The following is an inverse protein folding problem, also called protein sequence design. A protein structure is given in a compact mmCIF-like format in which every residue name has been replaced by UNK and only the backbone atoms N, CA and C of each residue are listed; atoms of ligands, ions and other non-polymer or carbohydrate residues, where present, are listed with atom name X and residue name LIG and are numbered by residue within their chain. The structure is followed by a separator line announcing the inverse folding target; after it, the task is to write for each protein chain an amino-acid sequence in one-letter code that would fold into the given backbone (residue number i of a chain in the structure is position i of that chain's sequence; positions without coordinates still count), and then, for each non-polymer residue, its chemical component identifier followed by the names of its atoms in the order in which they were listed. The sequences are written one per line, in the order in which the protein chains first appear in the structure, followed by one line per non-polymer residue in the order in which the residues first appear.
data_IF_473562275874
#
_entry.id   IF_473562275874
#
_cell.length_a   1.000
_cell.length_b   1.000
_cell.length_c   1.000
_cell.angle_alpha   90.00
_cell.angle_beta   90.00
_cell.angle_gamma   90.00
#
_symmetry.space_group_name_H-M   'P 1'
#
loop_
_entity.id
_entity.type
_entity.pdbx_description
1 polymer ?
#
# COMPACT_ATOMS: atom_id res chain seq x y z
N UNK A 1 -1.59 30.39 50.59
CA UNK A 1 -0.02 30.49 51.03
C UNK A 1 1.05 29.16 49.93
N UNK A 2 1.75 30.23 49.21
CA UNK A 2 2.84 29.14 48.55
C UNK A 2 2.62 28.99 47.37
N UNK A 3 2.66 29.49 45.88
CA UNK A 3 3.69 30.21 45.89
C UNK A 3 4.83 29.57 45.38
N UNK A 4 6.10 29.14 44.11
CA UNK A 4 7.06 28.70 44.03
C UNK A 4 7.24 28.80 42.13
N UNK A 5 7.50 29.82 41.68
CA UNK A 5 7.55 29.97 40.12
C UNK A 5 9.63 30.35 40.66
N UNK A 6 10.37 29.44 39.68
CA UNK A 6 11.75 29.94 40.09
C UNK A 6 11.92 29.89 38.18
N UNK A 7 12.51 31.04 37.38
CA UNK A 7 13.60 30.78 36.84
C UNK A 7 14.94 31.35 37.29
N UNK A 8 16.16 30.30 36.62
CA UNK A 8 17.37 30.96 37.08
C UNK A 8 18.10 31.05 35.43
N UNK A 9 18.58 32.27 35.92
CA UNK A 9 19.55 33.37 34.58
C UNK A 9 20.92 32.06 34.81
N UNK A 10 21.53 32.93 33.11
CA UNK A 10 23.18 33.06 33.25
C UNK A 10 23.68 32.12 32.70
N UNK A 11 24.46 32.62 31.15
CA UNK A 11 25.51 31.43 30.85
C UNK A 11 26.25 31.69 29.68
N UNK A 12 26.68 33.05 29.60
CA UNK A 12 27.41 33.51 28.83
C UNK A 12 28.68 32.97 28.16
N UNK A 13 29.05 32.60 27.34
CA UNK A 13 30.30 32.67 26.41
C UNK A 13 30.61 32.11 24.46
N UNK A 14 30.54 33.60 23.73
CA UNK A 14 31.77 33.21 22.70
C UNK A 14 32.76 32.71 22.81
N UNK A 15 33.32 32.40 21.61
CA UNK A 15 34.97 32.40 21.09
C UNK A 15 35.14 32.35 19.78
N UNK A 16 36.06 33.64 19.72
CA UNK A 16 36.41 34.79 18.15
C UNK A 16 37.68 33.65 17.92
N UNK A 17 38.16 34.04 17.01
CA UNK A 17 39.44 33.37 15.65
C UNK A 17 38.84 32.62 15.25
N UNK A 18 39.72 31.96 13.93
CA UNK A 18 40.17 33.09 12.73
C UNK A 18 41.38 31.81 12.17
N UNK A 19 41.13 31.82 10.48
CA UNK A 19 41.99 31.06 10.11
C UNK A 19 41.22 30.68 8.79
N UNK A 20 41.94 31.71 7.65
CA UNK A 20 42.67 30.96 7.03
C UNK A 20 42.03 29.77 5.76
N UNK A 21 41.12 30.34 4.20
CA UNK A 21 41.35 29.52 3.31
C UNK A 21 42.39 28.76 2.63
N UNK A 22 42.34 27.63 2.17
CA UNK A 22 43.30 27.34 1.12
C UNK A 22 42.50 27.11 -0.75
N UNK A 23 42.87 27.80 -0.98
CA UNK A 23 42.69 27.33 -2.90
C UNK A 23 43.95 26.11 -3.35
N UNK A 24 42.99 24.98 -3.33
CA UNK A 24 44.05 24.25 -5.05
C UNK A 24 43.13 23.32 -4.65
N UNK A 25 42.37 22.93 -6.03
CA UNK A 25 42.99 22.20 -7.36
C UNK A 25 42.72 20.73 -7.25
N UNK A 26 41.97 20.20 -8.10
CA UNK A 26 41.31 18.76 -8.78
C UNK A 26 40.18 18.47 -9.12
N UNK A 27 39.98 19.09 -10.28
CA UNK A 27 38.58 18.02 -11.26
C UNK A 27 38.73 16.76 -11.29
N UNK A 28 37.69 15.71 -10.16
CA UNK A 28 38.34 14.96 -10.76
C UNK A 28 36.75 14.38 -11.10
N UNK A 29 35.77 13.90 -12.10
CA UNK A 29 34.45 13.54 -12.31
C UNK A 29 35.27 11.57 -11.56
N UNK A 30 34.11 11.58 -10.67
CA UNK A 30 34.13 10.45 -9.89
C UNK A 30 32.75 9.68 -10.03
N UNK A 31 32.33 9.23 -11.02
CA UNK A 31 31.35 8.32 -11.20
C UNK A 31 30.27 7.68 -10.33
N UNK A 32 29.97 8.91 -9.38
CA UNK A 32 28.58 8.41 -8.11
C UNK A 32 27.72 8.82 -8.77
N UNK A 33 26.77 9.06 -9.41
CA UNK A 33 25.52 9.90 -9.16
C UNK A 33 24.64 8.69 -10.03
N UNK A 34 24.90 7.55 -10.37
CA UNK A 34 23.70 6.43 -10.61
C UNK A 34 23.12 5.55 -9.72
N UNK A 35 23.68 5.28 -8.76
CA UNK A 35 23.54 4.37 -7.22
C UNK A 35 22.14 5.02 -6.65
N UNK A 36 21.97 6.39 -6.12
CA UNK A 36 20.98 6.85 -5.66
C UNK A 36 19.62 7.13 -5.98
N UNK A 37 19.78 7.14 -7.45
CA UNK A 37 18.08 7.02 -7.63
C UNK A 37 17.78 5.98 -7.71
N UNK A 38 17.96 4.92 -7.87
CA UNK A 38 17.35 3.75 -8.04
C UNK A 38 16.84 3.17 -6.63
N UNK A 39 17.86 3.29 -5.76
CA UNK A 39 17.68 2.73 -4.53
C UNK A 39 16.50 3.97 -3.52
N UNK A 40 16.02 5.23 -3.93
CA UNK A 40 15.71 6.19 -3.42
C UNK A 40 13.85 5.68 -4.19
N UNK A 41 13.79 5.36 -5.27
CA UNK A 41 12.90 5.14 -6.30
C UNK A 41 12.04 3.69 -5.22
N UNK A 42 13.19 2.44 -4.93
CA UNK A 42 12.37 1.45 -4.52
C UNK A 42 12.00 1.61 -2.93
N UNK A 43 12.49 2.44 -1.96
CA UNK A 43 11.92 2.44 -0.53
C UNK A 43 10.78 3.63 -1.29
N UNK A 44 10.75 4.50 -1.76
CA UNK A 44 9.16 4.84 -2.17
C UNK A 44 8.04 4.44 -2.75
N UNK A 45 8.47 3.48 -3.09
CA UNK A 45 7.65 2.41 -3.62
C UNK A 45 7.24 1.00 -2.70
N UNK A 46 8.45 0.45 -2.22
CA UNK A 46 8.14 -0.01 -1.01
C UNK A 46 6.93 0.06 0.43
N UNK A 47 7.30 1.55 0.98
CA UNK A 47 6.61 2.52 1.70
C UNK A 47 4.88 3.15 1.01
N UNK A 48 4.91 2.77 -0.21
CA UNK A 48 3.64 3.05 -0.65
C UNK A 48 2.77 2.23 -0.78
N UNK A 49 3.45 0.66 -1.14
CA UNK A 49 2.64 -0.60 -0.83
C UNK A 49 2.55 -0.81 0.75
N UNK A 50 3.35 -0.50 1.59
CA UNK A 50 2.76 -0.65 2.64
C UNK A 50 1.79 0.22 3.13
N UNK A 51 1.85 1.16 3.35
CA UNK A 51 0.47 2.46 2.84
C UNK A 51 -0.54 1.71 2.54
N UNK A 52 -0.99 1.05 1.37
CA UNK A 52 -1.87 0.87 0.29
C UNK A 52 -2.34 -0.57 1.31
N UNK A 53 -1.63 -1.73 2.01
CA UNK A 53 -1.67 -2.66 2.31
C UNK A 53 -2.58 -2.27 3.67
N UNK A 54 -2.03 -1.71 4.77
CA UNK A 54 -2.60 -1.20 5.96
C UNK A 54 -4.14 -0.28 5.34
N UNK A 55 -4.30 0.45 4.51
CA UNK A 55 -5.48 0.87 4.47
C UNK A 55 -6.68 -0.10 4.34
N UNK A 56 -5.99 -1.02 3.14
CA UNK A 56 -7.06 -1.86 2.70
C UNK A 56 -7.05 -2.90 4.10
N UNK A 57 -6.14 -3.13 4.94
CA UNK A 57 -6.37 -4.24 5.62
C UNK A 57 -7.62 -3.32 6.93
N UNK A 58 -7.31 -1.96 7.07
CA UNK A 58 -8.05 -1.35 8.35
C UNK A 58 -9.55 -1.45 7.78
N UNK A 59 -9.73 -1.24 6.73
CA UNK A 59 -10.55 -1.06 5.52
C UNK A 59 -11.66 -2.39 5.93
N UNK A 60 -11.08 -3.47 5.34
CA UNK A 60 -11.82 -5.01 5.62
C UNK A 60 -12.29 -4.83 6.93
N UNK A 61 -11.22 -4.51 7.88
CA UNK A 61 -11.79 -4.97 9.22
C UNK A 61 -12.70 -4.14 9.53
N UNK A 62 -12.60 -3.14 8.97
CA UNK A 62 -14.48 -2.32 9.86
C UNK A 62 -15.37 -2.79 9.00
N UNK A 63 -15.29 -3.38 7.82
CA UNK A 63 -16.31 -3.36 6.84
C UNK A 63 -17.38 -4.76 7.17
N UNK A 64 -15.99 -5.58 7.58
CA UNK A 64 -16.37 -7.15 8.55
C UNK A 64 -17.59 -6.94 9.31
N UNK A 65 -16.71 -5.96 10.39
CA UNK A 65 -18.06 -5.56 11.56
C UNK A 65 -19.53 -4.85 10.80
N UNK A 66 -19.11 -3.44 10.48
CA UNK A 66 -20.34 -3.01 9.99
C UNK A 66 -21.01 -3.66 9.60
N UNK A 67 -20.95 -4.86 8.42
CA UNK A 67 -21.66 -5.70 7.58
C UNK A 67 -22.17 -6.80 8.46
N UNK A 68 -21.86 -7.28 9.53
CA UNK A 68 -21.87 -8.45 10.31
C UNK A 68 -23.18 -7.63 11.71
N UNK A 69 -22.75 -6.59 11.72
CA UNK A 69 -23.61 -5.62 12.36
C UNK A 69 -25.16 -5.43 12.09
N UNK A 70 -25.04 -4.90 10.50
CA UNK A 70 -26.19 -4.65 9.88
C UNK A 70 -26.89 -5.67 9.25
N UNK A 71 -26.12 -7.32 8.91
CA UNK A 71 -27.21 -8.31 8.81
C UNK A 71 -27.85 -8.72 9.85
N UNK A 72 -27.02 -8.02 11.51
CA UNK A 72 -28.43 -8.69 12.68
C UNK A 72 -29.42 -7.85 12.76
N UNK A 73 -28.70 -6.47 12.45
CA UNK A 73 -30.06 -5.52 12.62
C UNK A 73 -31.52 -5.87 11.39
N UNK A 74 -30.84 -6.55 10.56
CA UNK A 74 -31.91 -6.51 9.53
C UNK A 74 -32.87 -7.83 9.54
N UNK A 75 -31.79 -8.83 10.62
CA UNK A 75 -32.52 -10.27 10.81
C UNK A 75 -33.26 -9.78 11.94
N UNK A 76 -33.43 -8.71 12.74
CA UNK A 76 -33.98 -8.14 13.84
C UNK A 76 -35.47 -7.45 13.64
N UNK A 77 -35.31 -7.06 12.30
CA UNK A 77 -36.41 -5.76 11.88
C UNK A 77 -37.66 -6.93 11.02
N UNK A 78 -37.35 -7.99 10.43
CA UNK A 78 -38.00 -8.59 10.22
C UNK A 78 -37.86 -9.15 9.09
N UNK A 79 -38.46 -10.50 8.20
CA UNK A 79 -38.44 -10.43 7.34
C UNK A 79 -38.24 -10.03 5.40
N UNK A 80 -39.07 -8.92 5.92
CA UNK A 80 -38.64 -7.81 4.71
C UNK A 80 -37.36 -7.49 4.17
N UNK A 81 -36.53 -7.80 5.26
CA UNK A 81 -35.28 -7.65 5.42
C UNK A 81 -33.85 -8.94 5.22
N UNK A 82 -34.79 -9.71 4.86
CA UNK A 82 -33.88 -10.76 4.49
C UNK A 82 -32.76 -11.17 3.79
N UNK A 83 -33.69 -10.46 2.47
CA UNK A 83 -32.31 -10.28 1.66
C UNK A 83 -30.73 -9.60 1.76
N UNK A 84 -31.52 -8.36 2.31
CA UNK A 84 -30.47 -7.32 2.66
C UNK A 84 -29.36 -8.20 3.79
N UNK A 85 -29.84 -9.03 5.43
CA UNK A 85 -28.99 -9.73 5.28
C UNK A 85 -28.13 -10.71 5.20
N UNK A 86 -28.53 -11.27 4.62
CA UNK A 86 -28.28 -12.62 3.35
C UNK A 86 -26.74 -11.61 3.27
N UNK A 87 -27.35 -10.75 2.30
CA UNK A 87 -25.90 -10.14 1.49
C UNK A 87 -24.96 -9.60 2.29
N UNK A 88 -25.78 -8.31 3.43
CA UNK A 88 -24.89 -8.20 4.44
C UNK A 88 -23.75 -9.32 4.92
N UNK A 89 -24.31 -10.80 5.38
CA UNK A 89 -23.65 -11.75 6.26
C UNK A 89 -22.73 -12.24 4.93
N UNK A 90 -22.88 -12.13 3.61
CA UNK A 90 -21.93 -12.80 2.97
C UNK A 90 -20.28 -11.99 2.74
N UNK A 91 -21.38 -10.16 2.67
CA UNK A 91 -20.20 -8.97 2.76
C UNK A 91 -18.98 -9.26 3.98
N UNK A 92 -19.74 -9.28 5.08
CA UNK A 92 -18.78 -9.23 6.81
C UNK A 92 -18.03 -11.12 5.98
N UNK A 93 -18.49 -11.91 5.96
CA UNK A 93 -17.25 -13.33 5.82
C UNK A 93 -16.11 -13.14 4.63
N UNK A 94 -16.38 -12.12 3.55
CA UNK A 94 -15.52 -12.17 2.74
C UNK A 94 -14.82 -10.98 2.83
N UNK A 95 -15.11 -9.89 3.81
CA UNK A 95 -14.00 -8.85 4.02
C UNK A 95 -13.18 -9.16 5.60
N UNK A 96 -13.84 -10.47 6.14
CA UNK A 96 -13.19 -10.73 7.48
C UNK A 96 -11.86 -11.85 7.05
N UNK A 97 -12.39 -12.29 5.91
CA UNK A 97 -11.37 -13.60 4.48
C UNK A 97 -10.37 -12.86 4.49
N UNK A 98 -10.38 -11.26 3.42
CA UNK A 98 -9.94 -10.91 2.90
C UNK A 98 -8.76 -10.22 3.83
N UNK A 99 -9.14 -10.04 4.73
CA UNK A 99 -8.07 -9.05 6.36
C UNK A 99 -7.35 -10.58 6.82
N UNK A 100 -7.59 -11.64 6.67
CA UNK A 100 -6.40 -12.59 7.12
C UNK A 100 -5.76 -12.85 5.75
N UNK A 101 -6.12 -12.43 4.86
CA UNK A 101 -5.36 -12.90 3.41
C UNK A 101 -4.29 -12.03 3.35
N UNK A 102 -4.58 -10.41 3.63
CA UNK A 102 -3.52 -9.39 4.07
C UNK A 102 -3.26 -9.37 4.98
N UNK A 103 -3.26 -9.89 6.43
CA UNK A 103 -2.36 -9.73 7.03
C UNK A 103 -1.13 -10.88 7.16
N UNK A 104 -1.35 -12.09 6.74
CA UNK A 104 -0.68 -12.78 6.51
C UNK A 104 0.46 -12.68 5.24
N UNK A 105 -0.02 -12.04 4.37
CA UNK A 105 0.93 -11.76 2.98
C UNK A 105 0.43 -12.95 1.79
N UNK A 106 -0.66 -13.22 1.94
CA UNK A 106 -1.29 -14.98 0.97
C UNK A 106 -0.97 -14.16 -0.53
N UNK A 107 -0.35 -15.20 -0.96
CA UNK A 107 -0.56 -15.57 -2.67
C UNK A 107 -2.02 -14.97 -3.13
N UNK A 108 -2.94 -15.80 -2.31
CA UNK A 108 -4.33 -15.42 -2.85
C UNK A 108 -5.06 -14.31 -2.91
N UNK A 109 -4.06 -12.95 -2.34
CA UNK A 109 -4.79 -11.65 -1.44
C UNK A 109 -5.61 -11.59 -2.71
N UNK A 110 -4.79 -11.31 -3.72
CA UNK A 110 -5.27 -10.16 -5.17
C UNK A 110 -6.82 -10.89 -6.01
N UNK A 111 -6.76 -11.97 -5.87
CA UNK A 111 -7.43 -12.94 -6.50
C UNK A 111 -9.36 -13.03 -5.63
N UNK A 112 -9.15 -13.23 -4.80
CA UNK A 112 -9.67 -13.00 -3.34
C UNK A 112 -10.25 -11.32 -3.28
N UNK A 113 -9.22 -10.52 -3.22
CA UNK A 113 -9.93 -8.90 -3.16
C UNK A 113 -10.40 -8.87 -4.73
N UNK A 114 -9.85 -8.91 -5.77
CA UNK A 114 -11.01 -8.70 -7.32
C UNK A 114 -11.96 -9.44 -6.87
N UNK A 115 -12.57 -10.56 -6.43
CA UNK A 115 -13.53 -11.25 -6.39
C UNK A 115 -14.67 -10.71 -5.33
N UNK A 116 -13.96 -10.21 -4.23
CA UNK A 116 -14.75 -9.11 -3.37
C UNK A 116 -15.26 -7.79 -4.09
N UNK A 117 -14.73 -7.31 -5.03
CA UNK A 117 -14.72 -6.10 -5.83
C UNK A 117 -16.08 -6.49 -6.40
N UNK A 118 -15.85 -7.87 -7.64
CA UNK A 118 -17.27 -8.21 -8.46
C UNK A 118 -18.46 -8.71 -7.27
N UNK A 119 -18.35 -8.83 -6.18
CA UNK A 119 -19.64 -9.56 -5.53
C UNK A 119 -20.59 -7.80 -4.74
N UNK A 120 -19.28 -7.14 -4.52
CA UNK A 120 -19.80 -5.86 -3.62
C UNK A 120 -20.43 -4.90 -4.93
N UNK A 121 -20.00 -4.91 -6.04
CA UNK A 121 -20.44 -4.25 -7.09
C UNK A 121 -21.92 -4.88 -7.92
N UNK A 122 -22.38 -6.03 -7.63
CA UNK A 122 -23.52 -6.91 -7.81
C UNK A 122 -24.48 -6.75 -6.85
N UNK A 123 -23.91 -6.94 -5.72
CA UNK A 123 -24.78 -6.22 -3.92
C UNK A 123 -24.92 -5.19 -4.49
N UNK A 124 -24.44 -4.10 -4.27
CA UNK A 124 -24.97 -2.51 -4.12
C UNK A 124 -25.93 -2.20 -4.92
N UNK A 125 -26.65 -2.84 -5.69
CA UNK A 125 -28.09 -2.06 -6.32
C UNK A 125 -28.71 -2.46 -5.52
N UNK A 126 -29.05 -3.99 -4.80
CA UNK A 126 -29.90 -4.61 -3.73
C UNK A 126 -29.30 -3.95 -2.27
N UNK A 127 -28.80 -3.53 -2.39
CA UNK A 127 -28.73 -3.06 -0.86
C UNK A 127 -29.17 -1.49 -0.92
N UNK A 128 -28.64 -0.80 -1.86
CA UNK A 128 -29.70 0.44 -1.90
C UNK A 128 -30.98 0.59 -1.79
N UNK A 129 -31.65 0.02 -2.37
CA UNK A 129 -33.21 -0.11 -2.26
C UNK A 129 -33.56 -0.05 -0.68
N UNK A 130 -32.81 -0.46 0.22
CA UNK A 130 -32.88 -0.42 1.67
C UNK A 130 -32.26 0.57 2.16
N UNK A 131 -31.77 1.42 2.02
CA UNK A 131 -30.83 2.78 1.99
C UNK A 131 -31.46 3.76 2.70
N UNK A 132 -32.71 3.67 2.98
CA UNK A 132 -33.61 4.54 4.15
C UNK A 132 -33.29 3.72 5.46
N UNK A 133 -33.26 2.66 5.96
CA UNK A 133 -32.45 2.35 6.91
C UNK A 133 -30.47 2.77 7.52
N UNK A 134 -30.81 3.54 8.42
CA UNK A 134 -29.40 3.79 8.79
C UNK A 134 -28.11 2.76 8.46
N UNK A 135 -28.42 2.12 9.10
CA UNK A 135 -27.06 0.71 9.02
C UNK A 135 -26.96 -0.23 7.31
N UNK A 136 -27.90 -0.29 7.05
CA UNK A 136 -27.43 -0.62 5.45
C UNK A 136 -27.08 0.61 5.13
N UNK A 137 -27.02 2.34 5.06
CA UNK A 137 -26.65 3.31 4.51
C UNK A 137 -25.37 3.55 4.65
N UNK A 138 -25.04 3.28 6.16
CA UNK A 138 -23.66 3.22 6.63
C UNK A 138 -22.51 1.76 6.29
N UNK A 139 -23.36 0.67 5.94
CA UNK A 139 -23.02 -0.42 5.32
C UNK A 139 -22.48 -0.14 3.46
N UNK A 140 -23.27 0.61 3.03
CA UNK A 140 -23.11 0.65 1.38
C UNK A 140 -21.95 1.66 1.68
N UNK A 141 -21.58 2.65 2.61
CA UNK A 141 -20.49 3.63 2.52
C UNK A 141 -19.28 2.93 2.91
N UNK A 142 -19.37 1.69 3.74
CA UNK A 142 -17.52 0.88 4.16
C UNK A 142 -17.64 0.38 2.66
N UNK A 143 -18.79 -0.52 2.05
CA UNK A 143 -18.34 -1.02 0.95
C UNK A 143 -17.74 -0.34 -0.10
N UNK A 144 -18.11 1.11 -0.16
CA UNK A 144 -17.59 1.89 -1.40
C UNK A 144 -16.08 2.05 -1.40
N UNK A 145 -16.01 2.93 -0.02
CA UNK A 145 -14.71 2.87 0.66
C UNK A 145 -13.47 1.69 0.18
N UNK A 146 -14.24 0.38 1.13
CA UNK A 146 -13.09 -1.01 0.97
C UNK A 146 -12.99 -1.28 -0.64
N UNK A 147 -13.77 -0.63 -1.51
CA UNK A 147 -13.54 -1.30 -2.65
C UNK A 147 -12.71 -0.15 -3.21
N UNK A 148 -12.38 1.12 -2.92
CA UNK A 148 -11.68 1.99 -2.91
C UNK A 148 -10.12 1.67 -2.87
N UNK A 149 -10.03 1.09 -1.68
CA UNK A 149 -8.69 0.93 -1.27
C UNK A 149 -8.31 -0.23 -1.58
N UNK A 150 -9.33 -1.47 -2.44
CA UNK A 150 -9.30 -2.93 -2.46
C UNK A 150 -8.27 -2.20 -4.37
N UNK A 151 -8.88 -1.45 -5.29
CA UNK A 151 -8.97 -1.37 -6.58
C UNK A 151 -7.40 -0.47 -6.31
N UNK A 152 -7.18 0.31 -5.75
CA UNK A 152 -5.98 0.85 -5.40
C UNK A 152 -4.77 -0.30 -4.85
N UNK A 153 -5.05 -1.11 -4.28
CA UNK A 153 -3.50 -1.77 -3.27
C UNK A 153 -3.70 -3.23 -4.67
N UNK A 154 -5.02 -4.00 -5.65
CA UNK A 154 -4.71 -4.47 -6.58
C UNK A 154 -3.77 -3.39 -7.58
N UNK A 155 -4.13 -2.34 -7.71
CA UNK A 155 -2.86 -1.72 -9.21
C UNK A 155 -1.81 -1.60 -8.67
N UNK A 156 -1.43 -1.26 -7.84
CA UNK A 156 0.10 -1.22 -7.21
C UNK A 156 0.93 -2.43 -6.60
N UNK A 157 0.24 -3.86 -6.66
CA UNK A 157 0.58 -4.60 -6.77
C UNK A 157 0.88 -5.44 -8.28
N UNK A 158 0.25 -5.14 -8.99
CA UNK A 158 0.37 -5.14 -10.48
C UNK A 158 1.25 -4.30 -11.34
N UNK A 159 1.22 -3.22 -10.80
CA UNK A 159 2.55 -1.77 -11.59
C UNK A 159 3.74 -2.63 -10.48
N UNK A 160 3.98 -3.11 -9.34
CA UNK A 160 5.10 -3.44 -8.47
C UNK A 160 5.40 -4.66 -9.45
N UNK A 161 4.84 -6.14 -9.54
CA UNK A 161 5.42 -7.18 -10.65
C UNK A 161 5.90 -6.77 -11.46
N UNK A 162 5.70 -5.79 -12.44
CA UNK A 162 6.14 -5.41 -13.89
C UNK A 162 7.51 -4.57 -13.89
N UNK A 163 8.02 -4.22 -12.80
CA UNK A 163 9.42 -3.50 -12.46
C UNK A 163 10.37 -4.97 -11.94
N UNK A 164 9.88 -5.76 -11.01
CA UNK A 164 10.78 -6.55 -10.94
C UNK A 164 11.93 -7.69 -11.95
N UNK A 165 11.33 -7.63 -12.99
CA UNK A 165 11.17 -8.78 -14.11
C UNK A 165 12.24 -8.34 -15.07
N UNK A 166 12.45 -6.95 -15.29
CA UNK A 166 13.29 -6.73 -16.37
C UNK A 166 14.92 -6.50 -16.09
N UNK A 167 15.61 -7.33 -15.10
CA UNK A 167 17.17 -6.94 -14.69
C UNK A 167 18.20 -8.47 -14.72
N UNK A 168 17.83 -9.27 -15.55
CA UNK A 168 18.89 -10.11 -15.69
C UNK A 168 19.15 -10.65 -16.76
N UNK A 169 20.13 -9.87 -18.12
CA UNK A 169 19.64 -10.45 -19.56
C UNK A 169 20.35 -9.53 -20.97
N UNK A 170 21.50 -9.43 -20.25
CA UNK A 170 22.22 -7.98 -20.61
C UNK A 170 23.99 -8.40 -20.83
N UNK A 171 24.82 -9.54 -20.30
CA UNK A 171 26.06 -9.63 -20.77
C UNK A 171 26.23 -10.44 -21.39
N UNK A 172 26.12 -10.28 -22.49
CA UNK A 172 27.04 -11.10 -23.87
C UNK A 172 28.12 -10.64 -23.83
N UNK A 173 29.21 -11.31 -22.80
CA UNK A 173 30.59 -11.63 -23.34
C UNK A 173 30.82 -11.70 -24.73
N UNK A 174 31.76 -10.69 -25.48
CA UNK A 174 32.15 -10.73 -26.65
C UNK A 174 33.18 -11.81 -26.50
N UNK A 175 33.33 -12.87 -26.76
CA UNK A 175 34.95 -14.02 -26.50
C UNK A 175 35.34 -13.24 -28.09
N UNK A 176 36.18 -12.55 -27.69
CA UNK A 176 37.49 -12.74 -29.00
C UNK A 176 37.81 -13.98 -29.66
N UNK A 177 38.16 -14.17 -31.17
CA UNK A 177 38.41 -15.42 -31.97
C UNK A 177 39.50 -15.01 -33.07
N UNK A 178 40.52 -15.14 -32.66
CA UNK A 178 41.61 -15.11 -34.20
C UNK A 178 41.79 -16.32 -34.29
N UNK A 179 41.96 -16.61 -35.64
CA UNK A 179 42.68 -18.04 -36.38
C UNK A 179 42.18 -18.51 -37.48
N UNK A 180 42.48 -18.58 -38.80
CA UNK A 180 43.98 -18.68 -38.86
C UNK A 180 44.13 -19.22 -40.25
N UNK A 181 45.14 -18.47 -41.09
CA UNK A 181 44.95 -18.59 -42.59
C UNK A 181 44.68 -20.30 -43.36
N UNK A 182 44.28 -20.27 -44.27
CA UNK A 182 44.30 -21.08 -45.62
C UNK A 182 45.19 -20.86 -46.37
N UNK A 183 46.32 -21.92 -46.42
CA UNK A 183 46.83 -22.65 -47.36
C UNK A 183 46.22 -22.80 -49.08
N UNK A 184 47.00 -22.10 -49.84
CA UNK A 184 47.28 -22.59 -51.28
C UNK A 184 48.22 -23.29 -51.58
N UNK A 185 48.64 -24.85 -52.05
CA UNK A 185 49.80 -25.03 -52.86
C UNK A 185 49.58 -26.98 -52.31
#
# INVERSE_FOLDING_TARGET
MGGGQQPMTSGQQQPTAGGQQPMSGGQQPSGQAMAGQEAQGRQSFENHLTNELRIALEDFTELSHIADWCAKMCASEGPQLATCAAICRDIAELAAFNEKLIARDSMFGPEVADTFVRIAEESLPELRQFQQHSHVAETIAAIDRTMDSCLTLLETVEGGRQMGGQQMGGQRMATQQPSGGRTRG
#
